data_IF_745654559128
#
_entry.id   IF_745654559128
#
_cell.length_a   1.000
_cell.length_b   1.000
_cell.length_c   1.000
_cell.angle_alpha   90.00
_cell.angle_beta   90.00
_cell.angle_gamma   90.00
#
_symmetry.space_group_name_H-M   'P 1'
#
loop_
_entity.id
_entity.type
_entity.pdbx_description
1 polymer ?
#
# COMPACT_ATOMS: atom_id res chain seq x y z
N UNK A 1 55.91 27.75 -25.34
CA UNK A 1 54.88 27.61 -24.76
C UNK A 1 53.55 26.93 -24.96
N UNK A 2 54.09 26.01 -26.19
CA UNK A 2 52.83 24.87 -26.39
C UNK A 2 52.49 23.91 -25.39
N UNK A 3 53.36 23.66 -24.58
CA UNK A 3 52.92 22.90 -22.88
C UNK A 3 51.91 22.87 -22.26
N UNK A 4 51.64 24.58 -21.81
CA UNK A 4 51.11 25.31 -21.72
C UNK A 4 49.68 25.23 -21.58
N UNK A 5 49.06 25.44 -23.73
CA UNK A 5 48.47 25.21 -23.94
C UNK A 5 47.71 24.09 -23.88
N UNK A 6 48.22 22.72 -23.95
CA UNK A 6 48.26 21.67 -23.83
C UNK A 6 47.21 21.16 -22.55
N UNK A 7 47.89 21.58 -21.80
CA UNK A 7 47.61 21.24 -20.36
C UNK A 7 46.45 22.27 -19.66
N UNK A 8 46.20 23.31 -20.11
CA UNK A 8 44.46 23.78 -20.18
C UNK A 8 43.61 23.65 -20.88
N UNK A 9 44.07 23.20 -22.16
CA UNK A 9 42.79 22.16 -22.54
C UNK A 9 42.54 20.91 -22.12
N UNK A 10 43.46 20.01 -21.43
CA UNK A 10 43.06 18.97 -20.80
C UNK A 10 42.13 19.34 -19.86
N UNK A 11 42.77 20.20 -18.61
CA UNK A 11 42.14 20.80 -17.62
C UNK A 11 40.38 21.06 -18.46
N UNK A 12 40.32 21.91 -19.36
CA UNK A 12 38.67 22.02 -19.97
C UNK A 12 38.12 21.69 -20.35
N UNK A 13 38.50 20.36 -20.19
CA UNK A 13 38.01 18.67 -21.02
C UNK A 13 37.57 17.73 -19.78
N UNK A 14 38.50 17.67 -18.97
CA UNK A 14 37.88 17.57 -17.53
C UNK A 14 36.92 18.08 -16.84
N UNK A 15 37.46 19.54 -16.68
CA UNK A 15 35.93 20.12 -16.43
C UNK A 15 34.81 20.05 -16.98
N UNK A 16 34.71 20.05 -18.26
CA UNK A 16 33.42 20.04 -18.66
C UNK A 16 32.91 18.72 -18.86
N UNK A 17 33.93 17.68 -19.15
CA UNK A 17 33.40 15.86 -18.68
C UNK A 17 32.81 15.69 -17.05
N UNK A 18 33.23 16.44 -16.00
CA UNK A 18 32.84 16.73 -14.44
C UNK A 18 31.61 17.39 -14.61
N UNK A 19 31.19 18.56 -15.37
CA UNK A 19 29.75 19.12 -15.51
C UNK A 19 29.17 18.49 -16.03
N UNK A 20 29.18 17.48 -17.02
CA UNK A 20 28.11 16.69 -17.94
C UNK A 20 27.43 15.41 -17.14
N UNK A 21 28.65 15.05 -16.26
CA UNK A 21 28.61 13.88 -15.36
C UNK A 21 27.73 14.97 -14.25
N UNK A 22 27.79 15.81 -13.63
CA UNK A 22 27.18 16.01 -12.23
C UNK A 22 25.80 16.58 -12.94
N UNK A 23 25.43 16.86 -13.94
CA UNK A 23 24.21 16.97 -14.34
C UNK A 23 23.17 16.27 -14.34
N UNK A 24 24.03 14.99 -15.09
CA UNK A 24 23.06 13.74 -15.64
C UNK A 24 22.83 13.23 -14.07
N UNK A 25 23.99 13.07 -13.26
CA UNK A 25 23.45 12.62 -11.63
C UNK A 25 22.55 13.44 -11.02
N UNK A 26 22.37 14.84 -11.24
CA UNK A 26 21.16 15.49 -10.79
C UNK A 26 19.88 14.97 -11.50
N UNK A 27 20.14 14.88 -12.97
CA UNK A 27 19.00 14.40 -13.18
C UNK A 27 18.57 12.95 -12.81
N UNK A 28 19.71 12.23 -12.54
CA UNK A 28 19.22 10.97 -12.00
C UNK A 28 18.30 10.94 -10.56
N UNK A 29 19.19 11.58 -10.00
CA UNK A 29 18.22 11.81 -8.33
C UNK A 29 16.84 12.38 -8.68
N UNK A 30 16.79 13.17 -9.02
CA UNK A 30 15.49 13.83 -9.53
C UNK A 30 14.43 12.98 -9.78
N UNK A 31 14.51 12.23 -11.07
CA UNK A 31 14.43 10.89 -11.12
C UNK A 31 13.93 9.94 -10.35
N UNK A 32 14.81 9.65 -9.77
CA UNK A 32 14.62 8.58 -8.87
C UNK A 32 14.01 9.20 -7.34
N UNK A 33 13.77 10.39 -6.93
CA UNK A 33 12.68 10.85 -6.09
C UNK A 33 11.53 11.04 -6.73
N UNK A 34 11.33 11.11 -7.94
CA UNK A 34 9.72 11.35 -8.48
C UNK A 34 9.56 9.71 -8.30
N UNK A 35 10.09 8.77 -8.47
CA UNK A 35 9.64 7.42 -8.66
C UNK A 35 9.61 6.63 -7.26
N UNK A 36 10.34 7.23 -6.13
CA UNK A 36 10.01 7.19 -4.59
C UNK A 36 8.43 7.74 -4.32
N UNK A 37 8.89 8.53 -4.45
CA UNK A 37 7.09 9.44 -3.95
C UNK A 37 6.10 8.73 -4.76
N UNK A 38 6.23 8.18 -6.29
CA UNK A 38 4.97 7.59 -7.07
C UNK A 38 4.60 6.05 -5.73
N UNK A 39 5.97 5.44 -6.33
CA UNK A 39 5.51 4.05 -4.53
C UNK A 39 5.28 4.55 -3.27
N UNK A 40 5.14 5.35 -3.19
CA UNK A 40 4.67 5.78 -1.35
C UNK A 40 3.49 5.94 -1.78
N UNK A 41 2.59 6.88 -2.87
CA UNK A 41 1.25 6.91 -2.88
C UNK A 41 0.67 5.79 -3.32
N UNK A 42 1.56 4.61 -4.10
CA UNK A 42 0.78 3.62 -4.69
C UNK A 42 0.65 2.40 -3.28
N UNK A 43 1.86 3.06 -2.80
CA UNK A 43 1.11 2.02 -1.54
C UNK A 43 -0.08 2.37 -0.28
N UNK A 44 0.22 3.33 -0.40
CA UNK A 44 -1.05 4.40 0.78
C UNK A 44 -2.09 4.24 -0.03
N UNK A 45 -2.43 4.27 -1.42
CA UNK A 45 -3.71 3.98 -2.54
C UNK A 45 -4.01 2.33 -1.77
N UNK A 46 -3.02 1.38 -1.86
CA UNK A 46 -3.47 0.15 -1.78
C UNK A 46 -3.67 -0.35 -0.50
N UNK A 47 -3.34 0.19 0.44
CA UNK A 47 -3.61 0.12 1.49
C UNK A 47 -5.37 0.50 2.04
N UNK A 48 -5.37 1.73 1.60
CA UNK A 48 -6.88 2.44 1.64
C UNK A 48 -8.11 1.59 1.10
N UNK A 49 -7.59 1.35 -0.29
CA UNK A 49 -8.52 0.19 -1.21
C UNK A 49 -8.73 -1.21 -0.58
N UNK A 50 -7.91 -1.67 0.22
CA UNK A 50 -7.91 -3.21 1.43
C UNK A 50 -8.49 -2.62 2.32
N UNK A 51 -8.58 -1.36 2.70
CA UNK A 51 -9.78 -1.26 3.68
C UNK A 51 -10.79 -0.89 3.40
N UNK A 52 -11.29 -0.44 2.56
CA UNK A 52 -12.50 -0.15 1.59
C UNK A 52 -13.10 -1.26 1.44
N UNK A 53 -12.37 -2.38 0.72
CA UNK A 53 -12.84 -3.76 0.66
C UNK A 53 -13.54 -4.36 1.68
N UNK A 54 -13.10 -4.38 2.66
CA UNK A 54 -13.31 -4.95 3.86
C UNK A 54 -14.54 -4.34 4.63
N UNK A 55 -14.52 -3.31 4.82
CA UNK A 55 -15.65 -2.33 5.23
C UNK A 55 -16.78 -2.36 4.45
N UNK A 56 -16.48 -2.76 2.73
CA UNK A 56 -17.84 -3.17 1.90
C UNK A 56 -17.87 -4.62 2.07
N UNK A 57 -17.48 -5.72 2.84
CA UNK A 57 -17.58 -7.07 3.04
C UNK A 57 -18.01 -7.26 4.29
N UNK A 58 -18.05 -5.85 4.83
CA UNK A 58 -18.37 -6.09 6.42
C UNK A 58 -20.24 -5.75 6.41
N UNK A 59 -20.52 -4.60 5.23
CA UNK A 59 -21.55 -3.92 5.36
C UNK A 59 -22.21 -5.46 4.41
N UNK A 60 -21.94 -5.89 3.53
CA UNK A 60 -22.96 -6.86 2.53
C UNK A 60 -23.11 -8.07 3.69
N UNK A 61 -22.53 -8.47 4.48
CA UNK A 61 -22.41 -9.20 5.76
C UNK A 61 -23.48 -8.90 6.77
N UNK A 62 -23.50 -7.89 7.11
CA UNK A 62 -24.57 -7.19 8.08
C UNK A 62 -25.79 -7.16 7.49
N UNK A 63 -26.08 -6.75 6.39
CA UNK A 63 -27.22 -6.66 5.19
C UNK A 63 -27.82 -8.18 5.33
N UNK A 64 -26.75 -9.15 5.46
CA UNK A 64 -27.20 -10.30 4.72
C UNK A 64 -28.22 -10.75 6.06
N UNK A 65 -27.43 -10.45 7.41
CA UNK A 65 -27.95 -11.06 8.85
C UNK A 65 -29.20 -10.21 8.71
N UNK A 66 -29.76 -8.61 8.82
CA UNK A 66 -30.64 -8.38 8.63
C UNK A 66 -31.82 -8.98 7.80
N UNK A 67 -31.28 -9.72 6.86
CA UNK A 67 -32.44 -10.65 6.14
C UNK A 67 -32.53 -12.33 6.82
N UNK A 68 -31.34 -12.31 6.76
CA UNK A 68 -31.57 -14.12 7.23
C UNK A 68 -31.87 -14.17 8.75
N UNK A 69 -31.89 -13.53 9.49
CA UNK A 69 -32.38 -14.07 10.96
C UNK A 69 -34.15 -13.75 10.59
N UNK A 70 -34.63 -12.50 10.02
CA UNK A 70 -36.04 -12.74 10.32
C UNK A 70 -36.90 -13.66 9.51
N UNK A 71 -35.75 -14.67 8.49
CA UNK A 71 -36.44 -15.17 6.92
C UNK A 71 -36.17 -16.96 7.91
N UNK A 72 -35.35 -16.92 8.37
CA UNK A 72 -35.13 -18.01 9.54
C UNK A 72 -36.31 -17.64 10.67
N UNK A 73 -36.27 -16.85 11.38
CA UNK A 73 -37.53 -16.71 12.26
C UNK A 73 -39.14 -16.85 12.11
N UNK A 74 -38.96 -16.54 10.49
CA UNK A 74 -40.24 -17.18 10.11
C UNK A 74 -40.87 -18.12 9.24
N UNK A 75 -39.84 -18.39 8.49
CA UNK A 75 -39.82 -19.93 7.75
C UNK A 75 -39.43 -21.34 8.94
N UNK A 76 -38.59 -21.29 10.01
CA UNK A 76 -37.69 -22.30 10.80
C UNK A 76 -38.70 -22.38 12.15
N UNK A 77 -38.90 -21.21 12.31
CA UNK A 77 -39.76 -20.68 14.02
C UNK A 77 -38.10 -20.64 14.88
N UNK A 78 -36.99 -20.34 14.26
CA UNK A 78 -35.71 -20.30 14.99
C UNK A 78 -35.90 -18.75 15.46
N UNK A 79 -35.27 -19.15 16.61
CA UNK A 79 -35.34 -17.87 17.48
C UNK A 79 -33.65 -17.36 17.50
N UNK A 80 -33.56 -15.95 17.83
CA UNK A 80 -32.27 -15.84 18.76
C UNK A 80 -31.92 -16.21 20.70
N UNK A 81 -30.79 -17.06 20.19
CA UNK A 81 -31.14 -17.97 21.71
C UNK A 81 -30.71 -17.03 22.93
N UNK A 82 -31.82 -17.62 24.12
CA UNK A 82 -31.10 -16.40 25.04
C UNK A 82 -29.99 -17.15 25.85
N UNK A 83 -29.17 -16.06 26.74
CA UNK A 83 -27.66 -16.52 27.64
C UNK A 83 -27.82 -17.46 28.40
N UNK A 84 -29.42 -17.86 29.35
CA UNK A 84 -29.77 -18.99 29.31
C UNK A 84 -29.90 -20.62 28.26
N UNK A 85 -29.81 -20.43 26.89
CA UNK A 85 -29.78 -21.40 26.45
C UNK A 85 -28.61 -21.85 25.76
N UNK A 86 -27.61 -20.97 26.18
CA UNK A 86 -26.28 -20.87 24.91
C UNK A 86 -25.46 -21.86 26.54
N UNK A 87 -24.76 -23.21 25.77
CA UNK A 87 -24.43 -23.86 26.75
C UNK A 87 -23.02 -24.11 25.71
N UNK A 88 -21.87 -23.48 26.64
CA UNK A 88 -20.61 -23.53 26.48
C UNK A 88 -19.70 -24.85 26.67
N UNK A 89 -20.26 -26.27 25.74
CA UNK A 89 -19.19 -26.89 25.84
C UNK A 89 -17.93 -26.86 26.44
N UNK A 90 -17.19 -26.96 27.61
CA UNK A 90 -15.88 -27.40 28.27
C UNK A 90 -15.18 -28.42 27.27
N UNK A 91 -14.60 -27.81 26.33
CA UNK A 91 -13.37 -28.49 26.04
C UNK A 91 -12.54 -29.15 27.18
N UNK A 92 -12.45 -30.07 27.34
CA UNK A 92 -11.30 -31.05 28.04
C UNK A 92 -10.22 -30.90 27.03
N UNK A 93 -9.46 -29.85 26.87
CA UNK A 93 -8.25 -29.97 26.52
C UNK A 93 -7.81 -31.24 26.25
N UNK A 94 -6.50 -31.66 25.24
CA UNK A 94 -5.04 -32.15 25.65
C UNK A 94 -4.40 -31.08 25.97
#
# INVERSE_FOLDING_TARGET
MRRLAGTSMVALAVAAFLASLSLVSWRQRQALDTMERLETIRQDYALEVASREELEARIRHLESWGRVVPEAEALLGMHTASDSEVFRLQGEGP
#
